data_IF_881011336015
#
_entry.id   IF_881011336015
#
_cell.length_a   1.000
_cell.length_b   1.000
_cell.length_c   1.000
_cell.angle_alpha   90.00
_cell.angle_beta   90.00
_cell.angle_gamma   90.00
#
_symmetry.space_group_name_H-M   'P 1'
#
loop_
_entity.id
_entity.type
_entity.pdbx_description
1 polymer ?
#
# COMPACT_ATOMS: atom_id res chain seq x y z
N UNK A 1 -30.44 40.64 14.14
CA UNK A 1 -29.26 40.84 12.56
C UNK A 1 -27.61 40.25 13.04
N UNK A 2 -27.14 40.35 14.31
CA UNK A 2 -25.87 39.52 14.63
C UNK A 2 -25.43 38.19 15.44
N UNK A 3 -26.75 37.94 16.44
CA UNK A 3 -27.41 37.23 16.97
C UNK A 3 -27.98 35.70 16.12
N UNK A 4 -28.69 36.21 15.26
CA UNK A 4 -29.25 35.22 14.37
C UNK A 4 -28.23 34.37 13.47
N UNK A 5 -27.70 35.16 13.04
CA UNK A 5 -26.26 34.91 12.04
C UNK A 5 -25.15 33.68 12.90
N UNK A 6 -25.18 33.98 14.06
CA UNK A 6 -24.04 33.12 15.40
C UNK A 6 -25.09 31.93 15.29
N UNK A 7 -26.09 32.02 15.07
CA UNK A 7 -27.17 30.87 15.96
C UNK A 7 -27.15 29.51 14.02
N UNK A 8 -27.21 30.43 13.18
CA UNK A 8 -26.92 29.77 11.95
C UNK A 8 -25.62 28.49 11.53
N UNK A 9 -24.71 29.50 12.56
CA UNK A 9 -23.49 29.30 12.24
C UNK A 9 -22.60 28.25 13.13
N UNK A 10 -23.56 28.41 14.29
CA UNK A 10 -23.51 27.11 15.32
C UNK A 10 -24.22 25.78 14.85
N UNK A 11 -25.58 26.27 14.37
CA UNK A 11 -26.46 24.83 13.65
C UNK A 11 -25.09 23.80 12.77
N UNK A 12 -24.85 24.83 11.70
CA UNK A 12 -23.95 24.28 10.69
C UNK A 12 -22.59 23.94 11.18
N UNK A 13 -21.75 24.16 12.23
CA UNK A 13 -20.81 23.77 12.84
C UNK A 13 -21.38 22.50 13.77
N UNK A 14 -22.37 21.78 14.27
CA UNK A 14 -22.59 20.98 14.90
C UNK A 14 -23.52 19.81 14.01
N UNK A 15 -23.92 20.34 12.77
CA UNK A 15 -23.96 19.61 11.84
C UNK A 15 -22.98 19.03 10.84
N UNK A 16 -21.89 19.68 10.46
CA UNK A 16 -20.44 19.25 9.94
C UNK A 16 -20.13 18.00 10.81
N UNK A 17 -20.04 18.62 12.29
CA UNK A 17 -19.54 17.71 13.65
C UNK A 17 -20.05 16.46 13.57
N UNK A 18 -21.76 16.53 13.79
CA UNK A 18 -22.47 15.51 13.35
C UNK A 18 -22.11 14.35 12.25
N UNK A 19 -21.93 14.94 10.81
CA UNK A 19 -21.76 14.37 9.87
C UNK A 19 -20.22 13.54 9.64
N UNK A 20 -19.23 14.41 10.14
CA UNK A 20 -18.28 14.18 10.85
C UNK A 20 -18.03 12.54 11.33
N UNK A 21 -18.64 12.35 12.57
CA UNK A 21 -19.26 11.74 13.53
C UNK A 21 -19.80 10.26 13.34
N UNK A 22 -20.22 10.28 12.12
CA UNK A 22 -21.34 9.46 11.29
C UNK A 22 -20.64 8.58 10.10
N UNK A 23 -19.46 9.13 9.55
CA UNK A 23 -19.04 8.34 8.46
C UNK A 23 -17.62 7.83 9.37
N UNK A 24 -17.43 8.07 9.98
CA UNK A 24 -16.02 7.75 10.90
C UNK A 24 -16.23 6.34 10.52
N UNK A 25 -17.17 5.51 11.54
CA UNK A 25 -17.42 4.06 11.41
C UNK A 25 -17.28 3.44 10.31
N UNK A 26 -18.23 3.89 9.05
CA UNK A 26 -18.01 3.28 8.20
C UNK A 26 -16.71 3.42 7.44
N UNK A 27 -15.76 4.84 7.47
CA UNK A 27 -14.56 4.84 6.97
C UNK A 27 -13.80 3.83 7.84
N UNK A 28 -13.57 3.80 9.17
CA UNK A 28 -12.86 2.60 10.06
C UNK A 28 -13.09 1.27 9.15
N UNK A 29 -14.34 0.80 8.91
CA UNK A 29 -14.42 -0.49 8.37
C UNK A 29 -14.41 -0.66 7.01
N UNK A 30 -14.03 0.32 6.17
CA UNK A 30 -13.53 0.58 4.92
C UNK A 30 -12.59 0.51 4.98
N UNK A 31 -11.90 1.48 5.61
CA UNK A 31 -10.07 1.18 5.82
C UNK A 31 -9.56 -0.30 6.26
N UNK A 32 -9.70 -0.91 7.39
CA UNK A 32 -10.01 -2.37 7.78
C UNK A 32 -9.98 -3.03 6.55
N UNK A 33 -10.94 -3.18 5.69
CA UNK A 33 -10.85 -3.89 4.75
C UNK A 33 -10.34 -3.84 3.69
N UNK A 34 -10.17 -3.02 3.19
CA UNK A 34 -9.09 -2.34 1.95
C UNK A 34 -7.44 -2.73 2.36
N UNK A 35 -7.12 -2.57 3.78
CA UNK A 35 -6.07 -2.90 4.62
C UNK A 35 -5.42 -4.80 4.09
N UNK A 36 -7.25 -5.20 4.86
CA UNK A 36 -6.86 -6.60 5.08
C UNK A 36 -6.86 -7.52 3.67
N UNK A 37 -7.77 -6.75 2.64
CA UNK A 37 -7.26 -7.41 1.40
C UNK A 37 -6.22 -7.40 0.84
N UNK A 38 -5.50 -5.95 1.08
CA UNK A 38 -4.50 -6.10 -0.10
C UNK A 38 -2.97 -6.51 0.97
N UNK A 39 -3.42 -6.76 2.26
CA UNK A 39 -2.30 -8.01 2.91
C UNK A 39 -2.57 -9.51 2.75
N UNK A 40 -3.70 -9.66 2.31
CA UNK A 40 -4.30 -11.29 2.03
C UNK A 40 -3.83 -11.56 0.64
N UNK A 41 -4.25 -10.49 -0.26
CA UNK A 41 -3.33 -10.51 -2.04
C UNK A 41 -2.20 -10.47 -2.19
N UNK A 42 -1.36 -9.34 -1.27
CA UNK A 42 -0.09 -8.74 -1.81
C UNK A 42 0.82 -9.77 -0.85
N UNK A 43 0.65 -10.38 0.34
CA UNK A 43 1.51 -10.78 0.83
C UNK A 43 1.45 -12.13 1.48
N UNK A 44 0.03 -12.35 2.39
CA UNK A 44 -0.43 -13.46 3.08
C UNK A 44 -0.27 -14.97 2.43
N UNK A 45 -0.95 -15.04 0.74
CA UNK A 45 -1.62 -16.26 0.41
C UNK A 45 -0.25 -16.12 -0.81
N UNK A 46 0.31 -17.13 -1.46
CA UNK A 46 1.26 -17.59 -2.56
C UNK A 46 0.12 -17.66 -3.45
N UNK A 47 0.52 -17.38 -4.74
CA UNK A 47 -0.20 -17.73 -6.24
C UNK A 47 -0.18 -18.97 -6.65
N UNK A 48 -1.51 -19.33 -6.82
CA UNK A 48 -0.98 -20.95 -7.12
C UNK A 48 -0.78 -21.76 -8.20
N UNK A 49 -0.23 -20.59 -9.37
CA UNK A 49 0.50 -20.90 -10.69
C UNK A 49 2.19 -21.35 -10.19
N UNK A 50 2.73 -20.49 -9.19
CA UNK A 50 3.97 -20.96 -9.11
C UNK A 50 4.09 -21.16 -7.60
N UNK A 51 3.22 -21.35 -6.42
CA UNK A 51 3.70 -21.18 -4.98
C UNK A 51 4.55 -20.34 -4.55
N UNK A 52 5.35 -19.02 -5.52
CA UNK A 52 6.10 -18.09 -5.03
C UNK A 52 5.32 -17.03 -4.57
N UNK A 53 5.85 -16.26 -2.96
CA UNK A 53 5.59 -15.80 -2.23
C UNK A 53 6.08 -14.07 -3.35
N UNK A 54 5.34 -13.00 -3.26
CA UNK A 54 5.47 -12.12 -3.86
C UNK A 54 6.88 -11.54 -4.12
N UNK A 55 7.37 -11.43 -2.71
CA UNK A 55 9.14 -11.66 -2.59
C UNK A 55 10.21 -11.93 -3.33
N UNK A 56 9.91 -13.78 -3.41
CA UNK A 56 10.58 -14.06 -4.03
C UNK A 56 11.02 -14.28 -5.62
N UNK A 57 9.32 -14.09 -6.17
CA UNK A 57 9.31 -13.42 -7.70
C UNK A 57 9.85 -12.31 -7.82
N UNK A 58 10.29 -11.02 -6.87
CA UNK A 58 10.84 -10.02 -7.17
C UNK A 58 12.10 -10.50 -6.95
N UNK A 59 12.41 -11.27 -6.41
CA UNK A 59 14.48 -11.08 -6.13
C UNK A 59 14.94 -12.07 -7.35
N UNK A 60 14.11 -13.26 -7.89
CA UNK A 60 14.49 -14.09 -9.24
C UNK A 60 14.43 -13.37 -10.71
N UNK A 61 13.04 -11.94 -10.55
CA UNK A 61 13.15 -10.92 -11.75
C UNK A 61 14.60 -10.51 -11.66
N UNK A 62 14.81 -10.08 -10.53
CA UNK A 62 15.68 -8.85 -10.05
C UNK A 62 17.15 -9.57 -10.42
N UNK A 63 17.26 -10.72 -10.14
CA UNK A 63 18.49 -11.56 -10.55
C UNK A 63 18.36 -12.03 -12.07
N UNK A 64 17.41 -12.06 -13.19
CA UNK A 64 17.41 -12.14 -14.12
C UNK A 64 17.74 -10.56 -15.19
N UNK A 65 17.00 -9.99 -14.57
CA UNK A 65 17.53 -8.09 -14.91
C UNK A 65 19.23 -8.22 -14.97
N UNK A 66 19.79 -8.37 -14.02
CA UNK A 66 20.98 -8.48 -13.43
C UNK A 66 22.36 -9.60 -14.36
N UNK A 67 21.43 -10.12 -15.02
CA UNK A 67 21.93 -11.13 -15.87
C UNK A 67 22.58 -12.41 -14.48
N UNK A 68 22.44 -12.64 -13.42
CA UNK A 68 22.74 -13.71 -12.64
C UNK A 68 22.53 -14.73 -12.88
N UNK A 69 23.17 -15.52 -14.11
CA UNK A 69 22.81 -16.42 -14.46
C UNK A 69 23.25 -17.80 -13.47
N UNK A 70 23.58 -19.06 -13.34
CA UNK A 70 24.42 -20.11 -13.10
C UNK A 70 25.52 -20.03 -13.37
N UNK A 71 25.62 -19.68 -14.77
CA UNK A 71 27.04 -19.58 -15.59
C UNK A 71 27.88 -18.60 -15.00
N UNK A 72 27.81 -17.66 -14.28
CA UNK A 72 28.38 -16.47 -13.92
C UNK A 72 29.43 -16.92 -12.62
N UNK A 73 30.47 -16.02 -12.58
CA UNK A 73 30.54 -15.86 -11.20
C UNK A 73 29.68 -15.05 -10.19
N UNK A 74 29.94 -15.65 -9.24
CA UNK A 74 29.06 -15.01 -7.96
C UNK A 74 29.26 -12.90 -7.81
N UNK A 75 28.06 -12.95 -7.29
CA UNK A 75 27.95 -11.13 -6.98
C UNK A 75 27.24 -10.83 -5.60
N UNK A 76 27.78 -9.85 -5.16
CA UNK A 76 27.61 -9.75 -3.88
C UNK A 76 25.99 -9.33 -3.49
N UNK A 77 25.43 -10.24 -2.32
CA UNK A 77 24.20 -9.96 -2.27
C UNK A 77 23.85 -8.43 -1.91
N UNK A 78 24.79 -8.13 -1.39
CA UNK A 78 23.97 -6.34 -1.03
C UNK A 78 23.68 -5.43 -2.51
N UNK A 79 24.53 -6.01 -3.41
CA UNK A 79 24.42 -5.90 -5.10
C UNK A 79 22.73 -5.57 -5.26
N UNK A 80 22.82 -6.85 -5.64
CA UNK A 80 20.92 -7.76 -5.64
C UNK A 80 19.86 -6.61 -4.69
N UNK A 81 20.56 -7.10 -3.37
CA UNK A 81 19.29 -6.48 -2.24
C UNK A 81 19.06 -4.55 -3.02
N UNK A 82 20.35 -4.27 -3.48
CA UNK A 82 20.26 -2.96 -3.87
C UNK A 82 19.31 -2.55 -4.85
N UNK A 83 19.55 -3.19 -6.06
CA UNK A 83 19.05 -3.22 -7.73
C UNK A 83 17.08 -3.66 -7.20
N UNK A 84 16.69 -4.51 -6.63
CA UNK A 84 15.56 -5.24 -5.75
C UNK A 84 14.83 -3.62 -5.34
N UNK A 85 15.63 -2.69 -4.11
CA UNK A 85 14.81 -1.89 -3.87
C UNK A 85 14.55 -0.49 -4.46
N UNK A 86 15.79 -0.32 -5.60
CA UNK A 86 16.14 0.84 -6.30
C UNK A 86 15.21 0.93 -7.46
N UNK A 87 14.74 -0.53 -7.88
CA UNK A 87 13.10 -0.88 -9.13
C UNK A 87 12.08 -0.76 -8.29
N UNK A 88 11.96 -0.95 -6.93
CA UNK A 88 10.91 -0.68 -6.40
C UNK A 88 10.64 1.02 -6.13
N UNK A 89 11.20 2.01 -6.49
CA UNK A 89 11.18 3.31 -6.53
C UNK A 89 10.50 3.78 -8.05
N UNK A 90 10.35 2.78 -9.22
CA UNK A 90 9.82 3.82 -10.13
C UNK A 90 8.36 3.28 -10.12
N UNK A 91 7.94 2.19 -9.43
CA UNK A 91 6.97 1.70 -9.65
C UNK A 91 6.01 2.34 -8.15
N UNK A 92 6.27 3.19 -7.58
CA UNK A 92 5.43 3.85 -7.21
C UNK A 92 4.71 5.81 -7.46
N UNK A 93 5.46 5.66 -9.02
CA UNK A 93 4.90 7.47 -9.51
C UNK A 93 4.19 6.86 -10.71
N UNK A 94 3.40 5.90 -11.47
CA UNK A 94 2.64 5.81 -12.06
C UNK A 94 0.92 4.83 -11.34
#
# INVERSE_FOLDING_TARGET
>A
MKEEEKEELKEEFTETSRNLITDVGEEIKEAYLSYAMSVIVGRALPDVRDGLKPVHRRVLYSMEKMSNTPDKPYKKSARIVGFLYGLRRHLHQS
#
